data_IF_278790708423
#
_entry.id   IF_278790708423
#
_cell.length_a   1.000
_cell.length_b   1.000
_cell.length_c   1.000
_cell.angle_alpha   90.00
_cell.angle_beta   90.00
_cell.angle_gamma   90.00
#
_symmetry.space_group_name_H-M   'P 1'
#
loop_
_entity.id
_entity.type
_entity.pdbx_description
1 polymer ?
#
# COMPACT_ATOMS: atom_id res chain seq x y z
N UNK A 1 17.26 8.41 -6.87
CA UNK A 1 16.12 8.78 -7.98
C UNK A 1 15.08 7.71 -7.95
N UNK A 2 13.95 8.22 -7.46
CA UNK A 2 13.00 7.11 -7.53
C UNK A 2 12.23 6.57 -8.97
N UNK A 3 11.82 5.57 -8.87
CA UNK A 3 11.54 4.94 -10.23
C UNK A 3 10.51 5.35 -10.35
N UNK A 4 10.46 5.94 -12.11
CA UNK A 4 9.21 6.04 -12.38
C UNK A 4 7.82 5.04 -12.56
N UNK A 5 8.25 4.37 -11.97
CA UNK A 5 7.79 2.95 -12.28
C UNK A 5 6.17 3.06 -11.25
N UNK A 6 4.88 2.77 -12.26
CA UNK A 6 3.57 3.07 -11.98
C UNK A 6 2.68 1.92 -12.16
N UNK A 7 2.48 1.11 -10.96
CA UNK A 7 1.36 -0.32 -11.39
C UNK A 7 -0.15 -0.25 -12.02
N UNK A 8 -0.07 0.93 -12.07
CA UNK A 8 -1.23 1.18 -12.76
C UNK A 8 -1.83 1.66 -14.27
N UNK A 9 -0.25 2.17 -14.74
CA UNK A 9 -0.57 2.05 -16.04
C UNK A 9 -0.41 0.63 -17.23
N UNK A 10 -1.77 0.50 -17.73
CA UNK A 10 -1.84 -0.39 -18.31
C UNK A 10 -1.63 -0.62 -19.86
N UNK A 11 -1.08 -1.42 -20.53
CA UNK A 11 -0.98 -1.69 -21.75
C UNK A 11 -2.39 -2.95 -22.23
N UNK A 12 -3.21 -2.46 -22.96
CA UNK A 12 -4.46 -3.33 -23.62
C UNK A 12 -4.24 -4.53 -24.79
N UNK A 13 -4.52 -5.56 -24.77
CA UNK A 13 -4.02 -6.62 -25.70
C UNK A 13 -5.24 -7.12 -26.29
N UNK A 14 -5.32 -7.42 -27.85
CA UNK A 14 -6.96 -8.15 -28.44
C UNK A 14 -6.09 -9.75 -28.58
N UNK A 15 -7.28 -10.63 -27.98
CA UNK A 15 -7.41 -11.41 -28.54
C UNK A 15 -6.48 -12.54 -27.14
N UNK A 16 -4.78 -12.61 -27.14
CA UNK A 16 -3.74 -13.21 -26.15
C UNK A 16 -3.45 -12.17 -25.62
N UNK A 17 -2.54 -13.11 -24.85
CA UNK A 17 -1.61 -12.14 -23.86
C UNK A 17 -0.32 -11.43 -24.42
N UNK A 18 -0.01 -11.85 -25.37
CA UNK A 18 1.21 -11.74 -26.18
C UNK A 18 0.69 -11.04 -27.61
N UNK A 19 -0.82 -11.12 -27.97
CA UNK A 19 -1.67 -10.32 -28.89
C UNK A 19 -1.51 -8.91 -29.19
N UNK A 20 -2.09 -8.41 -30.42
CA UNK A 20 -1.37 -7.05 -30.79
C UNK A 20 -1.79 -5.86 -29.78
N UNK A 21 -1.26 -5.07 -29.36
CA UNK A 21 -1.58 -3.66 -28.41
C UNK A 21 -2.79 -3.41 -29.24
N UNK A 22 -3.85 -2.74 -28.52
CA UNK A 22 -4.73 -2.00 -28.92
C UNK A 22 -5.07 -0.74 -28.25
N UNK A 23 -4.52 -0.69 -27.09
CA UNK A 23 -4.70 0.72 -26.28
C UNK A 23 -3.86 0.69 -25.07
N UNK A 24 -4.49 1.57 -24.22
CA UNK A 24 -3.63 1.73 -22.85
C UNK A 24 -5.05 1.64 -21.89
N UNK A 25 -4.44 1.66 -20.28
CA UNK A 25 -5.94 1.71 -19.32
C UNK A 25 -5.03 2.29 -18.29
N UNK A 26 -5.89 2.49 -17.36
CA UNK A 26 -5.59 3.10 -15.56
C UNK A 26 -6.25 2.04 -14.47
N UNK A 27 -5.47 1.05 -14.12
CA UNK A 27 -5.57 0.71 -13.08
C UNK A 27 -6.72 1.53 -11.99
N UNK A 28 -8.14 0.96 -11.80
CA UNK A 28 -8.81 1.95 -10.88
C UNK A 28 -9.40 0.89 -9.33
N UNK A 29 -9.32 -0.04 -9.22
CA UNK A 29 -8.73 -1.00 -7.57
C UNK A 29 -7.91 -1.97 -8.24
N UNK A 30 -8.06 -3.30 -7.45
CA UNK A 30 -7.58 -4.46 -7.70
C UNK A 30 -7.93 -5.00 -8.95
N UNK A 31 -9.40 -4.88 -9.07
CA UNK A 31 -10.12 -5.78 -9.86
C UNK A 31 -10.85 -5.25 -10.77
N UNK A 32 -10.47 -4.12 -11.32
CA UNK A 32 -11.28 -2.64 -12.21
C UNK A 32 -9.75 -1.48 -12.72
N UNK A 33 -10.56 -1.49 -13.92
CA UNK A 33 -9.26 -0.79 -15.05
C UNK A 33 -10.11 0.19 -16.05
N UNK A 34 -9.80 1.39 -16.43
CA UNK A 34 -10.56 1.93 -17.05
C UNK A 34 -9.82 2.37 -18.57
N UNK A 35 -10.38 2.63 -19.62
CA UNK A 35 -10.31 2.44 -20.85
C UNK A 35 -11.24 3.39 -21.57
N UNK A 36 -10.79 3.79 -22.74
CA UNK A 36 -11.48 3.73 -23.97
C UNK A 36 -12.67 2.75 -23.99
N UNK A 37 -13.68 2.95 -24.88
CA UNK A 37 -14.78 1.89 -25.29
C UNK A 37 -14.18 1.50 -26.63
N UNK A 38 -13.61 2.15 -27.87
CA UNK A 38 -13.45 1.82 -29.05
C UNK A 38 -12.10 1.19 -28.96
N UNK A 39 -11.21 1.14 -27.59
CA UNK A 39 -9.97 0.23 -27.72
C UNK A 39 -10.72 -1.14 -27.47
N UNK A 40 -11.45 -1.71 -26.60
CA UNK A 40 -12.49 -2.86 -26.13
C UNK A 40 -12.79 -3.08 -27.57
N UNK A 41 -13.43 -1.97 -28.23
CA UNK A 41 -14.79 -2.56 -29.71
C UNK A 41 -15.85 -3.36 -29.44
N UNK A 42 -15.45 -4.32 -28.64
CA UNK A 42 -17.37 -4.67 -28.41
C UNK A 42 -17.33 -5.06 -27.11
N UNK A 43 -18.61 -4.54 -26.84
CA UNK A 43 -19.17 -4.93 -24.79
C UNK A 43 -18.78 -6.10 -24.20
N UNK A 44 -18.74 -7.47 -24.75
CA UNK A 44 -18.26 -8.92 -24.34
C UNK A 44 -16.77 -9.25 -25.13
N UNK A 45 -16.35 -8.56 -25.34
CA UNK A 45 -15.22 -8.70 -26.23
C UNK A 45 -14.06 -9.15 -24.55
N UNK A 46 -13.05 -10.00 -24.76
CA UNK A 46 -12.13 -10.35 -24.13
C UNK A 46 -10.69 -9.03 -24.26
N UNK A 47 -10.12 -8.57 -23.67
CA UNK A 47 -8.93 -7.90 -23.53
C UNK A 47 -8.17 -8.45 -22.86
N UNK A 48 -6.48 -8.34 -23.26
CA UNK A 48 -5.73 -8.78 -22.11
C UNK A 48 -4.88 -7.58 -21.33
N UNK A 49 -4.86 -7.48 -19.90
CA UNK A 49 -4.02 -6.07 -19.42
C UNK A 49 -3.13 -6.97 -19.15
N UNK A 50 -1.97 -5.84 -19.30
CA UNK A 50 -0.59 -5.87 -19.15
C UNK A 50 0.35 -4.77 -18.53
N UNK A 51 0.56 -5.09 -17.13
CA UNK A 51 1.03 -4.06 -16.21
C UNK A 51 2.45 -3.52 -16.79
N UNK A 52 2.47 -3.25 -17.94
CA UNK A 52 3.52 -2.35 -18.77
C UNK A 52 5.17 -2.02 -18.01
N UNK A 53 4.59 -1.27 -16.83
CA UNK A 53 5.85 -0.86 -15.94
C UNK A 53 6.12 -1.54 -15.12
N UNK A 54 5.42 -2.72 -14.49
CA UNK A 54 5.71 -3.96 -13.94
C UNK A 54 5.29 -5.20 -14.31
N UNK A 55 6.43 -5.97 -14.77
CA UNK A 55 6.38 -7.38 -15.35
C UNK A 55 6.41 -7.88 -14.28
N UNK A 56 6.78 -8.08 -13.07
CA UNK A 56 6.67 -9.01 -11.79
C UNK A 56 4.92 -9.63 -12.10
N UNK A 57 4.10 -8.44 -12.28
CA UNK A 57 2.89 -8.48 -12.08
C UNK A 57 2.32 -9.19 -13.50
N UNK A 58 2.07 -10.48 -13.29
CA UNK A 58 1.14 -11.37 -14.79
C UNK A 58 0.08 -10.75 -15.23
N UNK A 59 -0.06 -10.42 -16.48
CA UNK A 59 -0.84 -10.27 -17.10
C UNK A 59 -2.22 -10.71 -17.17
N UNK A 60 -3.54 -10.21 -17.31
CA UNK A 60 -4.72 -11.29 -16.75
C UNK A 60 -6.03 -10.53 -17.82
N UNK A 61 -6.56 -11.78 -18.21
CA UNK A 61 -7.80 -10.96 -18.81
C UNK A 61 -8.53 -10.11 -18.46
N UNK A 62 -10.02 -9.64 -19.10
CA UNK A 62 -10.59 -8.87 -18.27
C UNK A 62 -11.90 -8.31 -19.60
N UNK A 63 -12.69 -8.27 -19.15
CA UNK A 63 -14.03 -7.96 -19.84
C UNK A 63 -14.79 -6.52 -19.24
N UNK A 64 -15.56 -6.40 -20.27
CA UNK A 64 -16.18 -4.92 -19.15
C UNK A 64 -17.42 -5.31 -18.32
N UNK A 65 -17.10 -4.66 -17.47
CA UNK A 65 -17.83 -4.86 -16.17
C UNK A 65 -19.16 -4.12 -16.39
N UNK A 66 -20.59 -5.07 -15.72
CA UNK A 66 -21.79 -4.48 -15.66
C UNK A 66 -22.01 -2.88 -15.64
N UNK A 67 -22.46 -2.63 -16.01
CA UNK A 67 -22.86 -0.64 -16.14
C UNK A 67 -21.56 0.04 -16.95
N UNK A 68 -20.30 -0.81 -16.59
CA UNK A 68 -19.27 -0.33 -17.05
C UNK A 68 -18.85 0.31 -18.76
N UNK A 69 -20.09 -0.04 -19.78
CA UNK A 69 -20.38 -0.02 -21.32
C UNK A 69 -20.74 1.58 -21.50
N UNK A 70 -19.61 2.52 -22.36
CA UNK A 70 -20.29 3.78 -22.52
C UNK A 70 -19.61 3.86 -23.33
N UNK A 71 -20.37 3.01 -24.74
CA UNK A 71 -19.96 3.29 -26.14
C UNK A 71 -20.44 4.89 -26.66
N UNK A 72 -19.35 5.52 -27.31
CA UNK A 72 -19.51 6.33 -27.87
C UNK A 72 -19.54 6.17 -29.87
N UNK A 73 -20.60 6.96 -30.32
CA UNK A 73 -20.89 7.47 -31.80
C UNK A 73 -21.08 8.90 -31.71
N UNK A 74 -20.33 9.83 -32.06
CA UNK A 74 -19.97 11.01 -32.42
C UNK A 74 -20.23 12.36 -31.79
N UNK A 75 -20.54 13.20 -32.40
CA UNK A 75 -19.99 14.46 -31.68
C UNK A 75 -20.49 14.62 -29.76
N UNK A 76 -21.31 14.01 -29.27
CA UNK A 76 -21.78 14.31 -27.71
C UNK A 76 -21.60 12.86 -26.90
N UNK A 77 -20.80 12.32 -27.20
CA UNK A 77 -20.82 10.85 -26.52
C UNK A 77 -19.18 10.53 -25.94
N UNK A 78 -19.63 9.69 -24.33
CA UNK A 78 -18.57 9.15 -24.14
C UNK A 78 -17.62 7.96 -24.27
N UNK A 79 -16.65 7.75 -24.52
CA UNK A 79 -16.12 6.56 -24.95
C UNK A 79 -15.59 6.11 -23.57
N UNK A 80 -15.89 5.55 -23.05
CA UNK A 80 -15.21 5.08 -21.56
C UNK A 80 -15.96 3.70 -21.76
N UNK A 81 -15.19 3.00 -21.05
CA UNK A 81 -15.36 1.30 -20.87
C UNK A 81 -14.53 0.90 -19.18
N UNK A 82 -15.02 0.71 -18.40
CA UNK A 82 -14.70 0.30 -17.53
C UNK A 82 -15.00 -1.89 -16.73
N UNK A 83 -13.52 -1.94 -17.22
CA UNK A 83 -12.96 -3.55 -17.31
C UNK A 83 -12.76 -4.24 -16.13
N UNK A 84 -14.01 -5.00 -15.74
CA UNK A 84 -13.39 -5.97 -14.25
C UNK A 84 -12.37 -7.64 -15.05
N UNK A 85 -11.27 -7.85 -14.44
CA UNK A 85 -10.55 -8.79 -14.15
C UNK A 85 -10.85 -9.67 -13.86
N UNK A 86 -10.48 -10.80 -14.39
CA UNK A 86 -10.83 -11.92 -14.27
C UNK A 86 -10.25 -12.83 -12.80
N UNK A 87 -9.23 -12.07 -12.26
CA UNK A 87 -8.95 -12.04 -11.11
C UNK A 87 -8.01 -10.87 -10.53
N UNK A 88 -8.37 -10.47 -9.22
CA UNK A 88 -7.30 -9.13 -9.05
C UNK A 88 -5.71 -9.33 -8.77
N UNK A 89 -5.44 -8.66 -8.87
CA UNK A 89 -4.08 -7.79 -8.87
C UNK A 89 -3.84 -7.54 -7.75
N UNK A 90 -3.96 -7.52 -6.85
CA UNK A 90 -3.62 -6.69 -5.01
C UNK A 90 -2.46 -6.22 -4.74
N UNK A 91 -1.44 -6.91 -5.65
CA UNK A 91 0.22 -6.14 -5.61
C UNK A 91 0.34 -4.62 -6.81
N UNK A 92 -0.84 -4.65 -7.20
CA UNK A 92 -0.57 -3.63 -8.05
C UNK A 92 -1.52 -1.96 -7.71
N UNK A 93 -0.61 -1.32 -7.13
CA UNK A 93 -0.85 -0.15 -6.41
C UNK A 93 -2.02 0.64 -8.06
N UNK A 94 -3.26 0.85 -7.08
CA UNK A 94 -3.81 1.68 -7.80
C UNK A 94 -3.53 3.06 -8.48
N UNK A 95 -4.34 4.01 -9.37
CA UNK A 95 -4.20 5.28 -9.77
C UNK A 95 -4.72 6.25 -8.59
N UNK A 96 -3.87 7.25 -8.75
CA UNK A 96 -4.99 7.88 -7.41
C UNK A 96 -5.42 9.24 -8.79
N UNK A 97 -7.04 8.96 -8.16
CA UNK A 97 -7.51 10.36 -9.64
C UNK A 97 -7.58 11.23 -8.79
N UNK A 98 -7.85 12.67 -9.44
CA UNK A 98 -7.73 14.05 -8.89
C UNK A 98 -8.94 14.86 -10.10
N UNK A 99 -9.75 15.28 -9.65
CA UNK A 99 -10.98 16.04 -10.27
C UNK A 99 -10.38 17.65 -10.77
N UNK A 100 -9.33 17.93 -10.32
CA UNK A 100 -9.14 19.35 -10.39
C UNK A 100 -8.17 19.45 -11.60
N UNK A 101 -8.79 20.21 -12.78
CA UNK A 101 -8.60 20.55 -13.98
C UNK A 101 -7.60 22.01 -13.66
N UNK A 102 -6.49 22.55 -14.35
CA UNK A 102 -5.78 23.86 -14.21
C UNK A 102 -5.76 23.58 -15.97
N UNK A 103 -6.23 25.09 -16.53
CA UNK A 103 -5.56 25.70 -17.45
C UNK A 103 -3.79 26.09 -17.18
N UNK A 104 -3.63 25.97 -18.69
CA UNK A 104 -1.42 25.85 -18.83
C UNK A 104 -0.85 24.99 -17.72
N UNK A 105 -1.56 23.99 -17.21
CA UNK A 105 -1.03 23.10 -16.68
C UNK A 105 -0.21 21.93 -17.35
N UNK A 106 1.09 21.67 -17.27
CA UNK A 106 1.87 20.26 -17.75
C UNK A 106 1.09 19.05 -17.38
N UNK A 107 1.19 18.63 -18.15
CA UNK A 107 1.13 17.08 -18.05
C UNK A 107 2.01 16.30 -18.46
N UNK A 108 1.92 14.82 -17.91
CA UNK A 108 2.48 13.94 -18.99
C UNK A 108 1.41 12.41 -19.39
N UNK A 109 1.44 11.70 -20.41
CA UNK A 109 0.96 10.86 -21.15
C UNK A 109 2.12 9.57 -21.54
N UNK A 110 1.68 8.42 -20.70
CA UNK A 110 2.57 7.17 -21.04
C UNK A 110 1.54 6.17 -21.93
N UNK A 111 1.83 5.98 -23.38
CA UNK A 111 1.15 5.21 -24.07
C UNK A 111 2.03 4.27 -24.64
N UNK A 112 0.98 3.09 -25.60
CA UNK A 112 1.59 2.27 -26.16
C UNK A 112 1.65 1.93 -27.64
N UNK A 113 1.73 3.01 -28.47
CA UNK A 113 1.95 2.67 -29.57
C UNK A 113 2.54 1.51 -30.77
N UNK A 114 2.11 1.18 -31.57
CA UNK A 114 2.61 -0.20 -32.42
C UNK A 114 3.96 0.07 -32.67
N UNK A 115 4.95 0.88 -33.01
CA UNK A 115 6.18 1.65 -33.12
C UNK A 115 7.20 1.52 -31.70
N UNK A 116 6.20 1.45 -30.72
CA UNK A 116 7.05 1.85 -29.61
C UNK A 116 6.07 0.80 -28.73
N UNK A 117 6.31 -0.42 -28.33
CA UNK A 117 5.36 -0.94 -27.88
C UNK A 117 5.68 -0.89 -26.27
N UNK A 118 7.08 -0.87 -26.07
CA UNK A 118 7.86 -0.24 -24.78
C UNK A 118 7.21 0.58 -24.18
N UNK A 119 6.56 1.42 -24.75
CA UNK A 119 6.06 2.83 -24.16
C UNK A 119 6.27 4.24 -24.66
N UNK A 120 5.88 5.07 -24.53
CA UNK A 120 6.41 6.12 -24.86
C UNK A 120 5.82 7.21 -24.65
N UNK A 121 6.64 8.22 -23.64
CA UNK A 121 6.36 9.37 -22.96
C UNK A 121 5.80 10.81 -23.54
N UNK A 122 4.47 11.24 -23.26
CA UNK A 122 4.36 12.59 -24.03
C UNK A 122 4.17 13.69 -23.40
N UNK A 123 4.51 15.00 -23.40
CA UNK A 123 4.15 15.85 -22.63
C UNK A 123 3.52 17.15 -23.13
N UNK A 124 2.64 17.41 -22.65
CA UNK A 124 1.51 18.62 -23.26
C UNK A 124 0.58 19.51 -21.73
N UNK A 125 -0.10 20.23 -22.85
CA UNK A 125 -0.53 21.33 -21.47
C UNK A 125 -1.92 21.35 -21.99
N UNK A 126 -2.95 21.63 -20.59
CA UNK A 126 -4.35 21.48 -20.31
C UNK A 126 -4.96 22.99 -21.29
N UNK A 127 -5.56 23.18 -22.23
CA UNK A 127 -6.01 24.24 -23.30
C UNK A 127 -7.08 24.80 -22.51
N UNK A 128 -8.47 23.88 -22.77
CA UNK A 128 -9.59 24.63 -22.46
C UNK A 128 -9.99 23.21 -22.83
N UNK A 129 -11.79 23.43 -22.56
CA UNK A 129 -12.45 22.27 -22.81
C UNK A 129 -13.33 22.47 -24.61
N UNK A 130 -13.37 21.25 -25.02
CA UNK A 130 -14.08 21.13 -26.28
C UNK A 130 -15.30 20.21 -26.32
N UNK A 131 -16.34 20.72 -26.29
CA UNK A 131 -17.59 19.92 -25.70
C UNK A 131 -17.21 19.65 -24.09
N UNK A 132 -17.23 17.86 -24.47
CA UNK A 132 -17.22 17.25 -23.04
C UNK A 132 -15.72 16.79 -23.11
N UNK A 133 -15.00 17.49 -23.46
CA UNK A 133 -13.83 16.45 -23.38
C UNK A 133 -12.63 18.05 -23.52
N UNK A 134 -11.23 17.71 -23.37
CA UNK A 134 -10.41 19.22 -22.80
C UNK A 134 -8.82 18.55 -24.01
N UNK A 135 -9.21 19.86 -24.62
CA UNK A 135 -7.80 20.08 -25.23
C UNK A 135 -6.29 20.08 -25.35
N UNK A 136 -5.33 19.29 -25.41
CA UNK A 136 -4.48 18.98 -24.76
C UNK A 136 -3.55 19.48 -25.54
N UNK A 137 -2.76 20.52 -25.81
CA UNK A 137 -1.49 21.14 -26.80
C UNK A 137 -0.07 20.60 -26.28
N UNK A 138 0.24 20.26 -27.34
CA UNK A 138 1.43 20.26 -27.72
C UNK A 138 2.20 21.26 -28.38
N UNK A 139 3.42 20.97 -27.21
CA UNK A 139 4.77 21.84 -27.99
C UNK A 139 5.44 21.76 -29.54
N UNK A 140 5.48 20.60 -30.12
CA UNK A 140 5.37 19.78 -31.13
C UNK A 140 4.60 19.15 -32.56
N UNK A 141 4.78 18.74 -33.16
CA UNK A 141 3.84 17.45 -33.44
C UNK A 141 4.07 16.33 -33.56
N UNK A 142 5.48 15.94 -32.89
CA UNK A 142 5.93 14.45 -32.45
C UNK A 142 5.27 14.39 -31.16
N UNK A 143 4.98 15.35 -30.02
CA UNK A 143 4.45 15.15 -28.86
C UNK A 143 2.87 14.95 -29.19
N UNK A 144 2.46 14.54 -30.16
CA UNK A 144 0.86 14.59 -30.45
C UNK A 144 0.56 13.02 -30.34
N UNK A 145 -0.48 13.08 -29.30
CA UNK A 145 -0.80 11.46 -28.95
C UNK A 145 -0.91 10.70 -30.12
N UNK A 146 -0.85 9.20 -30.47
CA UNK A 146 -0.84 8.23 -31.88
C UNK A 146 -1.94 7.01 -31.11
N UNK A 147 -2.38 6.02 -32.45
CA UNK A 147 -2.77 5.12 -32.24
C UNK A 147 -2.02 4.39 -31.62
N UNK A 148 -2.84 3.77 -30.12
CA UNK A 148 -1.96 3.07 -29.07
C UNK A 148 -2.18 3.92 -27.36
N UNK A 149 -2.33 5.34 -27.88
CA UNK A 149 -2.34 5.94 -26.70
C UNK A 149 -3.98 5.67 -26.02
N UNK A 150 -5.20 5.67 -26.71
CA UNK A 150 -6.28 5.65 -26.51
C UNK A 150 -6.69 4.75 -24.76
N UNK A 151 -7.10 5.38 -24.24
CA UNK A 151 -7.69 5.22 -22.86
C UNK A 151 -6.10 4.95 -21.82
N UNK A 152 -4.76 6.29 -22.20
CA UNK A 152 -4.16 5.82 -21.59
C UNK A 152 -4.33 7.39 -20.31
N UNK A 153 -3.46 7.38 -18.98
CA UNK A 153 -3.94 8.04 -18.39
C UNK A 153 -3.11 9.63 -18.47
N UNK A 154 -3.66 10.90 -18.30
CA UNK A 154 -3.38 11.52 -18.29
C UNK A 154 -2.91 12.40 -16.68
N UNK A 155 -1.54 12.39 -16.42
CA UNK A 155 -1.03 12.96 -15.42
C UNK A 155 -0.28 14.30 -14.76
N UNK A 156 -0.65 14.33 -14.00
CA UNK A 156 0.36 15.63 -13.30
C UNK A 156 1.03 15.20 -12.20
N UNK A 157 2.63 15.91 -12.17
CA UNK A 157 3.21 15.69 -10.62
C UNK A 157 2.51 15.93 -9.43
N UNK A 158 2.46 15.05 -8.41
CA UNK A 158 2.34 15.67 -7.56
C UNK A 158 3.37 16.75 -6.31
N UNK A 159 2.37 17.57 -5.95
CA UNK A 159 3.36 19.34 -5.75
C UNK A 159 4.51 18.37 -4.80
N UNK A 160 4.72 18.51 -3.28
CA UNK A 160 5.61 17.93 -2.97
C UNK A 160 6.72 16.95 -3.64
N UNK A 161 7.83 16.90 -3.17
CA UNK A 161 8.80 15.76 -3.62
C UNK A 161 8.35 14.77 -2.92
N UNK A 162 8.42 13.40 -3.25
CA UNK A 162 7.47 12.01 -2.86
C UNK A 162 6.18 12.23 -2.90
N UNK A 163 5.37 13.05 -3.27
CA UNK A 163 3.58 12.72 -3.55
C UNK A 163 3.40 11.71 -4.72
N UNK A 164 2.71 11.20 -4.83
CA UNK A 164 2.45 10.29 -5.86
C UNK A 164 1.88 11.21 -7.05
N UNK A 165 2.19 10.19 -8.76
CA UNK A 165 0.98 11.44 -9.35
C UNK A 165 -0.29 10.63 -9.43
N UNK A 166 -0.63 11.89 -10.17
CA UNK A 166 -2.17 12.19 -10.12
C UNK A 166 -2.75 11.93 -11.24
N UNK A 167 -3.90 10.90 -11.95
CA UNK A 167 -4.81 10.71 -13.44
C UNK A 167 -5.66 11.99 -12.89
N UNK A 168 -5.74 12.77 -13.97
CA UNK A 168 -6.49 14.29 -14.38
C UNK A 168 -7.70 13.84 -15.20
N UNK A 169 -7.49 12.53 -16.18
CA UNK A 169 -7.77 12.67 -17.21
C UNK A 169 -7.33 11.45 -18.05
N UNK A 170 -8.34 10.74 -19.04
CA UNK A 170 -7.90 9.78 -19.88
C UNK A 170 -7.77 9.87 -21.61
N UNK A 171 -6.82 10.29 -22.18
CA UNK A 171 -6.70 10.55 -23.59
C UNK A 171 -8.05 9.28 -24.15
N UNK A 172 -8.63 10.39 -25.52
CA UNK A 172 -9.47 9.73 -26.20
C UNK A 172 -9.03 9.42 -27.85
N UNK A 173 -8.57 10.44 -28.05
CA UNK A 173 -8.40 10.79 -29.41
C UNK A 173 -7.55 11.82 -29.88
N UNK A 174 -7.00 11.79 -30.92
CA UNK A 174 -5.76 12.51 -31.15
C UNK A 174 -6.38 13.50 -32.73
N UNK A 175 -5.80 14.66 -33.65
CA UNK A 175 -6.72 16.18 -33.68
C UNK A 175 -7.31 14.72 -35.11
N UNK A 176 -6.49 13.86 -35.85
CA UNK A 176 -6.81 13.20 -37.05
C UNK A 176 -7.62 12.15 -36.74
N UNK A 177 -8.69 11.83 -36.21
CA UNK A 177 -9.13 10.32 -36.13
C UNK A 177 -10.76 11.53 -36.09
N UNK A 178 -10.91 12.24 -36.09
CA UNK A 178 -12.57 13.52 -36.02
C UNK A 178 -12.72 13.65 -37.14
N UNK A 179 -12.40 12.98 -38.62
CA UNK A 179 -12.82 13.01 -39.79
C UNK A 179 -13.28 14.54 -40.35
N UNK A 180 -12.43 15.15 -39.97
CA UNK A 180 -12.68 16.89 -40.04
C UNK A 180 -11.42 17.23 -41.10
N UNK A 181 -11.67 17.88 -42.21
CA UNK A 181 -10.86 18.18 -43.07
C UNK A 181 -10.45 19.48 -43.04
N UNK A 182 -8.79 19.23 -42.71
CA UNK A 182 -7.65 20.52 -42.00
C UNK A 182 -7.34 21.15 -43.37
N UNK A 183 -7.28 22.54 -43.41
CA UNK A 183 -5.96 23.03 -44.34
C UNK A 183 -4.44 22.74 -44.10
N UNK A 184 -3.84 22.11 -45.24
CA UNK A 184 -2.91 21.43 -45.45
C UNK A 184 -1.26 22.10 -44.53
N UNK A 185 -1.32 23.52 -44.33
CA UNK A 185 -0.52 23.96 -44.13
C UNK A 185 -0.64 24.28 -42.67
N UNK A 186 -1.54 23.15 -41.66
CA UNK A 186 -1.54 23.35 -40.48
C UNK A 186 -0.85 22.55 -39.06
N UNK A 187 0.06 23.27 -38.18
CA UNK A 187 0.82 23.52 -37.73
C UNK A 187 0.27 22.72 -36.03
N UNK A 188 -0.95 22.80 -35.94
CA UNK A 188 -1.66 22.62 -34.45
C UNK A 188 -1.21 21.27 -34.16
N UNK A 189 -0.39 21.24 -33.29
CA UNK A 189 -0.26 19.54 -32.26
C UNK A 189 -0.73 19.41 -31.65
N UNK A 190 -2.23 19.02 -31.32
CA UNK A 190 -3.04 18.99 -29.94
C UNK A 190 -3.58 17.33 -30.14
N UNK A 191 -4.17 17.26 -28.74
CA UNK A 191 -4.81 15.88 -28.59
C UNK A 191 -6.16 16.01 -27.62
N UNK A 192 -7.23 15.12 -27.38
CA UNK A 192 -8.59 15.36 -26.54
C UNK A 192 -8.07 14.09 -25.31
N UNK A 193 -8.25 14.78 -24.21
CA UNK A 193 -9.04 13.62 -23.52
C UNK A 193 -10.24 14.12 -22.45
N UNK A 194 -10.63 12.69 -21.74
CA UNK A 194 -12.08 13.21 -20.90
C UNK A 194 -11.24 13.01 -19.19
N UNK A 195 -11.60 14.35 -18.35
CA UNK A 195 -11.37 14.22 -17.68
C UNK A 195 -12.06 13.67 -16.70
N UNK A 196 -11.42 13.35 -15.51
CA UNK A 196 -11.61 12.43 -14.47
C UNK A 196 -12.82 13.11 -13.47
N UNK A 197 -13.06 14.59 -13.88
CA UNK A 197 -14.31 14.91 -13.33
C UNK A 197 -15.48 14.50 -13.83
N UNK A 198 -15.77 14.30 -15.44
CA UNK A 198 -16.55 13.85 -16.15
C UNK A 198 -16.79 12.51 -16.17
N UNK A 199 -15.39 11.82 -16.23
CA UNK A 199 -16.10 9.94 -15.79
C UNK A 199 -16.08 9.96 -14.79
N UNK A 200 -15.94 10.85 -13.69
CA UNK A 200 -16.64 10.22 -11.89
C UNK A 200 -17.88 10.84 -12.21
N UNK A 201 -19.02 11.85 -13.22
CA UNK A 201 -19.96 11.56 -13.26
C UNK A 201 -21.32 11.15 -13.97
N UNK A 202 -20.46 9.87 -14.73
CA UNK A 202 -21.02 9.11 -15.29
C UNK A 202 -20.69 7.54 -14.75
N UNK A 203 -19.70 7.46 -14.15
CA UNK A 203 -19.10 6.35 -13.82
C UNK A 203 -18.67 6.75 -12.10
N UNK A 204 -20.20 5.41 -11.41
CA UNK A 204 -20.21 6.12 -9.61
C UNK A 204 -18.93 5.12 -9.09
N UNK A 205 -18.13 4.37 -9.93
CA UNK A 205 -16.52 3.89 -9.13
C UNK A 205 -15.64 5.26 -9.06
N UNK A 206 -16.03 5.65 -10.82
CA UNK A 206 -14.61 6.73 -10.43
C UNK A 206 -15.11 7.72 -9.63
N UNK A 207 -16.24 8.48 -9.18
CA UNK A 207 -17.32 9.15 -8.47
C UNK A 207 -16.37 8.73 -7.21
N UNK A 208 -16.70 7.77 -6.74
CA UNK A 208 -16.25 6.74 -5.28
C UNK A 208 -14.93 7.20 -5.15
N UNK A 209 -13.93 6.76 -6.09
CA UNK A 209 -12.16 6.43 -5.50
C UNK A 209 -11.92 8.15 -5.83
N UNK A 210 -12.24 9.00 -6.61
CA UNK A 210 -11.85 10.49 -6.67
C UNK A 210 -12.61 11.37 -5.63
N UNK A 211 -13.25 11.35 -4.84
CA UNK A 211 -14.05 11.63 -3.92
C UNK A 211 -12.69 11.63 -2.47
N UNK A 212 -13.05 12.60 -1.48
CA UNK A 212 -12.10 12.71 0.23
C UNK A 212 -12.43 11.10 0.37
N UNK A 213 -12.99 10.29 0.51
CA UNK A 213 -13.06 9.30 0.96
C UNK A 213 -13.28 8.42 -0.08
N UNK A 214 -12.74 8.34 -1.07
CA UNK A 214 -11.53 7.18 -1.87
C UNK A 214 -10.90 6.59 -1.83
N UNK A 215 -9.65 6.98 -0.56
CA UNK A 215 -8.59 6.02 -0.26
C UNK A 215 -8.11 6.98 1.14
N UNK A 216 -7.91 6.34 2.03
CA UNK A 216 -7.56 6.87 3.29
C UNK A 216 -5.51 6.42 3.19
N UNK A 217 -5.46 7.14 2.56
CA UNK A 217 -3.67 7.31 2.48
C UNK A 217 -3.20 7.41 3.61
N UNK A 218 -3.33 7.61 4.89
CA UNK A 218 -2.65 7.23 6.12
C UNK A 218 -2.74 6.10 6.54
N UNK A 219 -4.03 5.60 6.32
CA UNK A 219 -4.37 3.82 6.82
C UNK A 219 -3.28 3.21 5.74
N UNK A 220 -3.29 3.63 4.43
CA UNK A 220 -2.13 3.22 3.77
C UNK A 220 -0.77 3.24 3.61
N UNK A 221 -0.32 3.78 4.10
CA UNK A 221 1.34 4.12 4.55
C UNK A 221 1.50 3.08 5.87
N UNK A 222 0.58 3.40 6.97
CA UNK A 222 0.56 2.67 7.90
C UNK A 222 0.58 1.05 7.85
N UNK A 223 -0.53 0.71 7.07
CA UNK A 223 -0.41 -0.80 7.18
C UNK A 223 0.53 -0.96 6.08
N UNK A 224 0.95 -0.46 4.82
CA UNK A 224 2.64 -0.89 4.31
C UNK A 224 3.26 -0.61 5.02
N UNK A 225 3.73 -0.08 5.93
CA UNK A 225 5.15 0.00 7.05
C UNK A 225 4.85 -1.04 7.88
N UNK A 226 3.69 -1.37 8.57
CA UNK A 226 2.87 -2.84 9.47
C UNK A 226 3.86 -4.24 8.47
N UNK A 227 2.94 -4.34 7.72
CA UNK A 227 3.22 -5.55 6.33
C UNK A 227 4.58 -5.49 6.09
N UNK A 228 5.84 -4.46 5.99
CA UNK A 228 7.01 -4.87 5.56
C UNK A 228 7.67 -4.98 6.93
N UNK A 229 7.02 -5.24 7.98
CA UNK A 229 8.04 -5.75 9.76
C UNK A 229 9.16 -4.57 10.01
N UNK A 230 9.88 -4.75 10.22
CA UNK A 230 10.76 -3.87 11.15
C UNK A 230 10.30 -3.72 12.71
N UNK A 231 10.46 -1.95 12.65
CA UNK A 231 10.44 -1.72 14.20
C UNK A 231 8.95 -1.58 14.67
N UNK A 232 7.59 -2.10 14.11
CA UNK A 232 6.78 -2.12 14.52
C UNK A 232 6.12 -3.25 15.61
N UNK A 233 5.06 -2.93 15.98
CA UNK A 233 4.92 -3.51 17.32
C UNK A 233 3.99 -4.54 16.50
N UNK A 234 4.12 -5.69 17.31
CA UNK A 234 3.42 -7.18 16.95
C UNK A 234 1.90 -7.28 16.60
N UNK A 235 1.47 -6.11 17.17
CA UNK A 235 -0.16 -6.20 17.44
C UNK A 235 -0.08 -4.75 16.81
N UNK A 236 -1.30 -4.38 15.83
CA UNK A 236 -1.98 -3.52 15.25
C UNK A 236 -3.32 -3.43 15.19
N UNK A 237 -4.08 -2.61 16.12
CA UNK A 237 -5.37 -2.17 15.94
C UNK A 237 -5.58 -1.39 14.72
N UNK A 238 -6.69 -1.35 14.51
CA UNK A 238 -7.78 -0.15 14.08
C UNK A 238 -9.19 -0.28 13.87
N UNK A 239 -9.72 0.81 13.97
CA UNK A 239 -11.52 1.06 14.28
C UNK A 239 -11.47 1.40 12.51
N UNK A 240 -12.23 0.45 11.83
CA UNK A 240 -12.18 0.41 10.30
C UNK A 240 -14.55 0.12 9.82
N UNK A 241 -14.92 1.11 9.94
CA UNK A 241 -16.27 1.04 9.62
C UNK A 241 -16.32 0.01 8.27
N UNK A 242 -17.58 -0.34 8.06
CA UNK A 242 -18.35 -0.72 6.67
C UNK A 242 -18.21 0.42 5.26
N UNK A 243 -17.50 0.24 4.18
CA UNK A 243 -17.39 0.91 3.18
C UNK A 243 -16.56 1.97 2.96
N UNK A 244 -16.51 2.77 2.33
CA UNK A 244 -15.50 3.68 2.19
C UNK A 244 -14.08 3.81 2.25
N UNK A 245 -13.23 4.66 2.20
CA UNK A 245 -11.95 4.81 1.13
C UNK A 245 -11.28 3.75 2.83
N UNK A 246 -11.76 3.81 3.82
CA UNK A 246 -10.71 3.12 4.98
C UNK A 246 -10.64 1.46 4.59
N UNK A 247 -12.39 1.35 4.83
CA UNK A 247 -12.32 0.05 4.25
C UNK A 247 -11.72 -0.51 3.16
N UNK A 248 -12.02 0.48 1.91
CA UNK A 248 -11.20 -0.12 0.61
C UNK A 248 -9.81 -0.27 0.66
N UNK A 249 -9.39 0.53 1.50
CA UNK A 249 -7.59 0.81 1.86
C UNK A 249 -7.66 -0.75 2.44
N UNK A 250 -7.94 -1.44 3.81
CA UNK A 250 -7.87 -1.92 4.57
C UNK A 250 -7.65 -3.70 3.77
N UNK A 251 -8.55 -3.67 2.50
CA UNK A 251 -9.37 -4.99 1.65
C UNK A 251 -7.59 -4.68 0.75
N UNK A 252 -7.59 -3.31 0.20
CA UNK A 252 -6.33 -3.90 -0.90
C UNK A 252 -5.30 -4.32 -0.15
N UNK A 253 -4.93 -4.18 1.19
CA UNK A 253 -3.85 -4.85 2.13
C UNK A 253 -4.08 -5.99 2.39
N UNK A 254 -5.02 -7.12 2.26
CA UNK A 254 -5.65 -8.03 3.09
C UNK A 254 -4.58 -8.89 2.10
N UNK A 255 -4.15 -8.69 1.34
CA UNK A 255 -3.25 -9.97 0.61
C UNK A 255 -2.13 -10.32 1.15
N UNK A 256 -1.40 -8.76 2.17
CA UNK A 256 -0.42 -9.13 2.29
C UNK A 256 -0.31 -9.83 4.11
N UNK A 257 -1.30 -10.22 4.39
CA UNK A 257 -1.55 -11.07 5.42
C UNK A 257 -1.47 -12.38 5.14
N UNK A 258 -0.90 -13.45 6.17
CA UNK A 258 -0.47 -15.01 5.75
C UNK A 258 -2.00 -15.47 6.04
N UNK A 259 -2.95 -15.22 6.61
CA UNK A 259 -4.23 -15.59 7.47
C UNK A 259 -5.01 -14.57 7.43
N UNK A 260 -6.51 -14.75 7.27
CA UNK A 260 -7.18 -13.95 7.53
C UNK A 260 -8.76 -14.33 8.19
N UNK A 261 -9.08 -13.90 9.07
CA UNK A 261 -9.94 -14.10 9.99
C UNK A 261 -11.16 -13.01 9.91
N UNK A 262 -12.42 -13.56 9.51
CA UNK A 262 -13.35 -12.86 9.16
C UNK A 262 -14.66 -12.41 10.27
N UNK A 263 -14.74 -11.68 10.73
CA UNK A 263 -16.22 -11.96 12.08
C UNK A 263 -16.80 -12.14 11.31
N UNK A 264 -18.04 -13.22 11.50
CA UNK A 264 -19.55 -13.75 11.23
C UNK A 264 -19.42 -14.32 10.17
N UNK A 265 -17.87 -14.33 9.16
CA UNK A 265 -17.62 -15.49 8.78
C UNK A 265 -16.94 -17.12 8.61
N UNK A 266 -16.06 -16.06 9.42
CA UNK A 266 -14.85 -17.44 9.96
C UNK A 266 -15.34 -17.66 11.32
N UNK A 267 -15.36 -19.26 11.11
CA UNK A 267 -15.41 -20.13 12.20
C UNK A 267 -14.70 -20.19 13.28
N UNK A 268 -14.40 -20.12 14.78
CA UNK A 268 -12.85 -20.29 15.41
C UNK A 268 -12.00 -21.75 15.47
N UNK A 269 -12.61 -22.65 15.37
CA UNK A 269 -12.50 -24.04 14.62
C UNK A 269 -12.13 -24.61 13.36
N UNK A 270 -12.15 -23.50 12.55
CA UNK A 270 -12.02 -23.39 11.26
C UNK A 270 -11.11 -23.20 11.15
N UNK A 271 -10.76 -21.84 11.34
CA UNK A 271 -9.38 -21.06 11.51
C UNK A 271 -8.28 -21.71 12.31
N UNK A 272 -8.54 -22.45 13.48
CA UNK A 272 -7.38 -22.87 14.36
C UNK A 272 -7.23 -24.11 13.01
N UNK A 273 -7.89 -24.97 12.34
CA UNK A 273 -7.74 -25.92 11.58
C UNK A 273 -6.85 -25.88 10.70
N UNK A 274 -6.87 -24.29 10.19
CA UNK A 274 -6.28 -23.38 8.80
C UNK A 274 -5.05 -23.28 9.52
N UNK A 275 -4.62 -22.54 10.87
CA UNK A 275 -3.68 -22.57 11.96
C UNK A 275 -2.65 -23.44 11.66
N UNK A 276 -3.19 -24.60 12.26
CA UNK A 276 -2.68 -25.93 12.89
C UNK A 276 -1.94 -26.22 11.23
N UNK A 277 -2.53 -26.55 10.10
CA UNK A 277 -1.90 -26.88 9.01
C UNK A 277 -0.61 -25.76 8.61
N UNK A 278 -0.63 -24.51 8.88
CA UNK A 278 0.32 -23.80 8.54
C UNK A 278 1.32 -23.86 9.30
N UNK A 279 1.38 -24.29 11.12
CA UNK A 279 2.05 -24.03 11.95
C UNK A 279 2.84 -25.67 11.45
N UNK A 280 2.43 -26.31 11.16
CA UNK A 280 2.76 -27.70 10.81
C UNK A 280 3.66 -28.51 12.43
N UNK A 281 3.10 -28.66 13.28
CA UNK A 281 3.81 -29.31 14.23
C UNK A 281 3.74 -30.73 14.09
N UNK A 282 4.63 -30.96 14.93
CA UNK A 282 4.76 -32.63 14.40
C UNK A 282 3.92 -33.25 14.88
N UNK A 283 3.37 -34.85 14.04
CA UNK A 283 2.13 -35.06 13.84
C UNK A 283 1.36 -35.63 15.14
N UNK A 284 1.99 -35.80 16.52
CA UNK A 284 1.13 -36.14 17.63
C UNK A 284 1.52 -35.33 17.91
N UNK A 285 1.67 -34.13 17.88
CA UNK A 285 1.06 -32.48 19.10
C UNK A 285 0.09 -32.06 17.92
N UNK A 286 -0.26 -32.16 16.97
CA UNK A 286 -1.14 -31.16 16.14
C UNK A 286 -2.87 -31.12 16.77
N UNK A 287 -3.30 -31.93 17.77
CA UNK A 287 -4.54 -32.13 18.42
C UNK A 287 -4.14 -31.15 19.68
N UNK A 288 -3.11 -31.61 20.53
CA UNK A 288 -2.78 -30.48 21.36
C UNK A 288 -2.47 -29.11 21.10
N UNK A 289 -1.76 -28.64 19.63
CA UNK A 289 -1.95 -27.37 19.22
C UNK A 289 -3.37 -27.05 18.99
N UNK A 290 -4.36 -27.90 18.68
CA UNK A 290 -5.86 -27.02 18.36
C UNK A 290 -6.58 -27.02 19.67
N UNK A 291 -5.88 -28.41 20.60
CA UNK A 291 -7.25 -27.81 22.23
C UNK A 291 -6.69 -26.88 23.11
N UNK A 292 -5.22 -26.52 23.00
CA UNK A 292 -4.73 -25.37 23.39
C UNK A 292 -5.04 -24.20 22.70
N UNK A 293 -5.45 -23.86 21.51
CA UNK A 293 -5.61 -22.78 20.54
C UNK A 293 -7.34 -22.91 21.20
N UNK A 294 -7.84 -23.53 21.15
CA UNK A 294 -9.54 -23.19 21.56
C UNK A 294 -9.62 -23.19 23.36
N UNK A 295 -8.93 -23.73 23.78
CA UNK A 295 -9.36 -24.03 25.14
C UNK A 295 -8.10 -23.87 25.95
N UNK A 296 -7.07 -23.18 25.86
CA UNK A 296 -6.35 -22.63 27.03
C UNK A 296 -5.39 -24.01 27.45
N UNK A 297 -4.85 -23.85 28.72
CA UNK A 297 -3.99 -24.27 29.17
C UNK A 297 -2.99 -24.32 29.18
N UNK A 298 -1.98 -25.77 29.22
CA UNK A 298 -0.65 -25.64 29.10
C UNK A 298 -0.28 -25.77 27.46
N UNK A 299 1.05 -24.62 27.04
CA UNK A 299 1.32 -24.94 25.55
C UNK A 299 1.97 -25.93 25.44
N UNK A 300 1.62 -26.47 24.59
CA UNK A 300 2.44 -27.69 23.63
C UNK A 300 3.50 -27.22 23.19
N UNK A 301 4.50 -28.23 23.34
CA UNK A 301 6.31 -28.12 22.99
C UNK A 301 7.08 -27.65 21.88
N UNK A 302 7.19 -26.21 21.88
CA UNK A 302 6.99 -25.08 20.45
C UNK A 302 8.68 -26.21 20.05
N UNK A 303 8.51 -26.41 18.73
CA UNK A 303 9.69 -26.70 17.86
C UNK A 303 11.17 -25.83 17.35
N UNK A 304 11.96 -26.49 18.30
CA UNK A 304 13.08 -25.36 18.68
C UNK A 304 13.66 -25.34 17.37
N UNK A 305 13.52 -24.56 16.64
CA UNK A 305 14.19 -24.16 15.19
C UNK A 305 13.39 -22.72 15.07
N UNK A 306 12.95 -21.89 15.81
CA UNK A 306 12.42 -20.87 14.94
C UNK A 306 13.13 -19.64 15.93
N UNK A 307 14.69 -19.04 15.82
CA UNK A 307 14.98 -17.91 16.24
C UNK A 307 14.34 -16.77 15.72
N UNK A 308 13.86 -15.44 16.40
CA UNK A 308 13.05 -14.48 15.64
C UNK A 308 14.29 -13.32 15.19
N UNK A 309 14.37 -13.73 13.72
CA UNK A 309 15.46 -13.05 13.14
C UNK A 309 14.93 -12.55 11.38
N UNK A 310 12.86 -12.26 11.55
CA UNK A 310 12.53 -12.42 10.38
C UNK A 310 11.07 -11.58 11.16
N UNK A 311 10.34 -10.80 10.36
CA UNK A 311 8.83 -10.22 11.33
C UNK A 311 7.94 -11.82 10.79
N UNK A 312 7.48 -12.12 12.12
CA UNK A 312 6.80 -13.80 11.98
C UNK A 312 5.46 -13.10 10.89
N UNK A 313 4.62 -14.66 11.18
CA UNK A 313 3.64 -14.31 9.72
C UNK A 313 3.30 -13.44 10.43
N UNK A 314 1.82 -13.00 9.57
CA UNK A 314 0.64 -12.23 9.45
C UNK A 314 -0.68 -12.38 9.78
N UNK A 315 -1.36 -12.18 10.64
CA UNK A 315 -2.99 -12.61 10.87
C UNK A 315 -3.57 -11.79 11.14
N UNK A 316 -4.79 -11.33 9.65
CA UNK A 316 -5.49 -10.37 10.06
C UNK A 316 -7.08 -10.91 10.37
N UNK A 317 -7.26 -9.99 11.37
CA UNK A 317 -8.28 -10.09 12.33
C UNK A 317 -9.62 -8.82 11.79
N UNK A 318 -10.69 -9.44 11.00
CA UNK A 318 -11.41 -8.21 10.70
C UNK A 318 -13.00 -8.27 10.87
N UNK A 319 -13.21 -7.19 11.83
CA UNK A 319 -14.92 -7.35 12.10
C UNK A 319 -14.86 -8.46 13.66
N UNK A 320 -13.68 -7.96 14.39
CA UNK A 320 -13.87 -8.41 15.52
C UNK A 320 -15.08 -8.78 16.61
N UNK A 321 -15.60 -7.49 16.70
CA UNK A 321 -16.70 -6.90 17.23
C UNK A 321 -18.04 -7.63 16.34
N UNK A 322 -17.91 -7.88 15.28
CA UNK A 322 -19.15 -8.70 14.51
C UNK A 322 -19.08 -10.20 14.54
N UNK A 323 -18.19 -10.87 15.41
CA UNK A 323 -18.01 -12.08 15.80
C UNK A 323 -18.89 -12.86 16.99
N UNK A 324 -19.61 -13.46 16.82
CA UNK A 324 -20.79 -13.91 17.48
C UNK A 324 -20.24 -13.92 18.88
N UNK A 325 -18.78 -14.76 19.11
CA UNK A 325 -18.38 -15.12 20.53
C UNK A 325 -16.79 -13.99 20.35
N UNK A 326 -16.93 -12.69 20.16
CA UNK A 326 -15.55 -11.89 20.11
C UNK A 326 -14.75 -11.89 22.07
N UNK A 327 -15.31 -12.20 22.68
CA UNK A 327 -14.78 -12.40 24.01
C UNK A 327 -14.01 -13.98 24.29
N UNK A 328 -14.50 -14.89 23.56
CA UNK A 328 -13.21 -16.11 23.46
C UNK A 328 -12.35 -16.23 21.83
N UNK A 329 -12.67 -14.99 21.55
CA UNK A 329 -11.45 -15.06 20.40
C UNK A 329 -10.28 -14.22 21.08
N UNK A 330 -10.59 -13.31 21.32
CA UNK A 330 -9.74 -12.38 21.65
C UNK A 330 -8.42 -13.35 22.64
N UNK A 331 -8.55 -14.51 23.54
CA UNK A 331 -7.70 -15.07 24.31
C UNK A 331 -7.36 -15.78 23.44
N UNK A 332 -7.94 -16.27 22.26
CA UNK A 332 -7.49 -17.52 21.48
C UNK A 332 -6.18 -16.25 20.47
N UNK A 333 -6.43 -15.16 20.03
CA UNK A 333 -5.41 -14.39 19.31
C UNK A 333 -4.38 -14.24 20.23
N UNK A 334 -4.74 -14.30 21.87
CA UNK A 334 -3.21 -13.61 22.59
C UNK A 334 -2.60 -15.13 22.71
N UNK A 335 -3.17 -16.15 22.35
CA UNK A 335 -2.66 -17.59 22.19
C UNK A 335 -1.19 -17.38 20.94
N UNK A 336 -1.95 -17.18 19.85
CA UNK A 336 -1.58 -17.14 18.68
C UNK A 336 -0.21 -15.77 18.59
N UNK A 337 -0.46 -14.88 19.30
CA UNK A 337 0.86 -14.15 19.10
C UNK A 337 1.99 -14.30 19.66
N UNK A 338 1.54 -15.35 20.84
CA UNK A 338 3.20 -16.28 21.58
C UNK A 338 3.69 -17.19 20.67
N UNK A 339 3.04 -17.63 19.34
CA UNK A 339 3.46 -18.45 18.50
C UNK A 339 4.13 -17.61 17.34
N UNK A 340 4.34 -16.66 18.02
CA UNK A 340 5.43 -15.41 16.85
C UNK A 340 4.65 -14.55 16.04
N UNK A 341 3.27 -15.21 15.70
CA UNK A 341 2.51 -14.20 14.92
C UNK A 341 2.28 -12.79 14.96
N UNK A 342 2.08 -12.28 14.28
CA UNK A 342 1.53 -10.37 13.99
C UNK A 342 0.31 -10.18 13.94
N UNK A 343 0.29 -9.78 14.74
CA UNK A 343 -1.85 -9.43 14.26
C UNK A 343 -1.85 -8.07 13.93
N UNK A 344 -3.26 -7.81 13.15
CA UNK A 344 -3.82 -6.99 12.60
C UNK A 344 -4.98 -6.98 12.93
N UNK A 345 -5.72 -6.22 14.12
CA UNK A 345 -7.23 -6.62 14.61
C UNK A 345 -7.91 -5.35 14.19
N UNK A 346 -8.83 -5.78 13.59
CA UNK A 346 -9.85 -4.57 13.23
C UNK A 346 -11.54 -5.00 13.54
N UNK A 347 -11.84 -4.12 14.18
CA UNK A 347 -13.10 -3.30 14.56
C UNK A 347 -13.84 -2.55 13.63
N UNK A 348 -15.80 -2.83 13.68
CA UNK A 348 -16.18 -1.95 12.58
C UNK A 348 -17.03 -0.66 13.67
N UNK A 349 -16.70 -0.79 14.48
CA UNK A 349 -17.09 -0.33 15.49
C UNK A 349 -16.07 -0.06 16.98
N UNK A 350 -16.04 0.82 17.77
CA UNK A 350 -15.01 0.99 19.59
C UNK A 350 -15.94 1.11 20.35
N UNK A 351 -17.22 1.06 20.07
CA UNK A 351 -17.98 1.05 21.49
C UNK A 351 -18.37 -0.17 22.12
N UNK A 352 -17.78 -1.44 22.37
CA UNK A 352 -17.74 -2.48 22.33
C UNK A 352 -16.39 -2.83 23.50
N UNK A 353 -16.99 -3.74 24.87
CA UNK A 353 -16.03 -3.92 25.80
C UNK A 353 -14.93 -4.87 25.25
N UNK A 354 -15.09 -5.59 23.62
CA UNK A 354 -14.15 -6.18 23.03
C UNK A 354 -12.56 -5.35 22.66
N UNK A 355 -12.44 -3.99 22.93
CA UNK A 355 -11.85 -2.71 22.65
C UNK A 355 -10.87 -2.97 23.66
N UNK A 356 -11.95 -2.94 25.13
CA UNK A 356 -10.85 -3.16 26.51
C UNK A 356 -10.37 -4.73 26.91
N UNK A 357 -11.12 -5.24 26.03
CA UNK A 357 -10.10 -6.59 26.25
C UNK A 357 -9.21 -7.17 25.60
N UNK A 358 -9.38 -6.13 23.94
CA UNK A 358 -8.24 -6.23 22.80
C UNK A 358 -7.07 -5.31 23.54
N UNK A 359 -7.06 -4.10 23.93
CA UNK A 359 -6.26 -3.87 24.98
C UNK A 359 -5.56 -4.53 25.57
N UNK A 360 -6.26 -4.71 26.96
CA UNK A 360 -5.39 -5.66 28.06
C UNK A 360 -4.64 -7.03 27.51
N UNK A 361 -5.22 -8.16 26.53
CA UNK A 361 -4.62 -9.30 26.48
C UNK A 361 -3.53 -9.04 24.94
N UNK A 362 -4.12 -8.12 23.66
CA UNK A 362 -3.18 -7.82 22.81
C UNK A 362 -1.94 -6.78 23.11
N UNK A 363 -2.97 -5.40 22.88
CA UNK A 363 -1.67 -4.40 22.99
C UNK A 363 -1.20 -4.10 23.85
N UNK A 364 -0.78 -4.05 24.73
CA UNK A 364 -0.52 -4.03 26.51
C UNK A 364 0.64 -4.94 26.47
N UNK A 365 0.64 -6.49 26.18
CA UNK A 365 1.56 -7.22 26.15
C UNK A 365 2.39 -6.97 25.06
N UNK A 366 2.23 -6.73 23.90
CA UNK A 366 2.77 -6.19 22.43
C UNK A 366 3.45 -5.30 22.91
N UNK A 367 3.09 -3.81 23.45
CA UNK A 367 3.64 -2.46 23.04
C UNK A 367 4.85 -2.39 24.15
N UNK A 368 5.05 -3.72 25.51
CA UNK A 368 5.58 -3.58 26.91
C UNK A 368 6.62 -4.30 25.88
N UNK A 369 6.44 -5.75 25.58
CA UNK A 369 7.78 -6.30 24.68
C UNK A 369 8.10 -5.75 23.52
N UNK A 370 7.84 -4.35 23.20
CA UNK A 370 8.64 -3.85 21.82
C UNK A 370 9.50 -2.47 22.53
N UNK A 371 8.81 -2.05 23.87
CA UNK A 371 9.45 -1.16 25.00
C UNK A 371 10.52 -1.69 25.52
N UNK A 372 10.31 -2.78 25.94
CA UNK A 372 11.86 -3.78 26.43
C UNK A 372 12.79 -3.75 25.35
N UNK A 373 12.46 -4.52 24.29
CA UNK A 373 13.59 -4.55 23.16
C UNK A 373 13.61 -3.25 22.71
N UNK A 374 13.15 -2.10 22.62
CA UNK A 374 14.28 -0.73 22.13
C UNK A 374 14.53 -0.55 23.66
N UNK A 375 14.71 -0.69 24.85
CA UNK A 375 15.08 -0.63 25.48
C UNK A 375 16.11 -1.22 26.09
N UNK A 376 16.39 -2.64 25.82
CA UNK A 376 17.58 -3.47 25.42
C UNK A 376 18.76 -2.50 24.25
N UNK A 377 17.97 -2.18 23.00
CA UNK A 377 18.43 -1.56 22.44
C UNK A 377 19.54 -0.39 22.50
N UNK A 378 19.03 0.60 23.31
CA UNK A 378 19.49 1.94 23.73
C UNK A 378 20.49 1.30 24.77
N UNK A 379 20.60 0.05 25.75
CA UNK A 379 21.62 -0.41 26.72
C UNK A 379 23.07 -0.84 25.67
N UNK A 380 22.61 -1.68 24.85
CA UNK A 380 23.58 -1.98 23.59
C UNK A 380 24.25 -1.19 23.32
N UNK A 381 23.55 -0.01 22.70
CA UNK A 381 24.26 1.16 22.34
C UNK A 381 25.31 2.01 23.17
N UNK A 382 24.66 2.44 24.85
CA UNK A 382 25.21 2.66 25.87
C UNK A 382 26.87 1.68 26.26
N UNK A 383 26.24 0.14 26.00
CA UNK A 383 27.46 -0.49 26.20
C UNK A 383 28.41 -0.36 25.19
N UNK A 384 28.13 -0.49 24.16
CA UNK A 384 29.43 -0.18 23.20
C UNK A 384 30.26 0.93 23.11
N UNK A 385 29.38 2.14 23.78
CA UNK A 385 29.83 3.29 23.36
C UNK A 385 31.09 3.19 24.69
N UNK A 386 30.55 2.85 25.92
CA UNK A 386 31.33 2.56 27.21
C UNK A 386 32.81 1.92 26.54
N UNK A 387 32.67 0.64 25.94
CA UNK A 387 33.74 0.36 25.91
C UNK A 387 34.79 0.90 24.99
N UNK A 388 34.16 1.92 23.82
CA UNK A 388 34.78 2.79 23.01
C UNK A 388 35.54 3.97 23.98
N UNK A 389 34.95 3.86 24.71
CA UNK A 389 35.58 5.46 25.68
C UNK A 389 36.68 5.07 26.72
N UNK A 390 36.94 3.28 26.52
CA UNK A 390 38.00 2.87 27.29
C UNK A 390 39.45 3.06 26.24
N UNK A 391 38.94 3.41 24.97
CA UNK A 391 39.83 2.99 23.86
C UNK A 391 40.19 3.98 23.45
N UNK A 392 39.95 5.48 23.26
CA UNK A 392 39.92 7.15 22.75
C UNK A 392 40.40 8.13 23.77
N UNK A 393 41.10 8.35 23.18
CA UNK A 393 41.26 10.49 23.86
C UNK A 393 40.31 10.45 24.84
N UNK A 394 39.92 11.03 25.64
CA UNK A 394 38.33 11.48 26.34
C UNK A 394 38.04 13.03 25.54
N UNK A 395 39.36 14.11 24.66
CA UNK A 395 38.48 15.02 24.27
C UNK A 395 38.06 15.06 23.05
N UNK A 396 37.97 13.47 22.59
CA UNK A 396 37.47 13.63 20.57
C UNK A 396 35.87 12.91 21.01
N UNK A 397 35.62 12.95 22.41
CA UNK A 397 34.07 12.54 22.32
C UNK A 397 33.02 13.08 23.37
N UNK A 398 32.30 13.19 22.56
CA UNK A 398 31.04 14.08 23.42
C UNK A 398 29.99 13.41 24.36
N UNK A 399 30.02 13.84 26.02
CA UNK A 399 29.22 13.41 26.94
C UNK A 399 28.35 12.73 26.27
N UNK A 400 28.04 10.92 26.51
CA UNK A 400 27.03 10.82 26.19
C UNK A 400 26.01 10.23 27.56
N UNK A 401 25.00 10.38 27.91
CA UNK A 401 24.20 10.37 29.52
C UNK A 401 24.15 8.78 29.59
N UNK A 402 25.18 8.01 29.95
CA UNK A 402 24.89 6.48 30.32
C UNK A 402 23.57 6.64 32.02
N UNK A 403 22.75 7.60 31.45
CA UNK A 403 21.61 7.56 33.04
C UNK A 403 19.99 7.21 32.12
N UNK A 404 20.39 6.99 30.55
CA UNK A 404 19.19 7.28 29.60
C UNK A 404 18.58 6.05 29.91
N UNK A 405 19.01 4.77 29.80
CA UNK A 405 18.50 3.84 29.44
C UNK A 405 18.18 2.99 30.64
N UNK A 406 18.81 3.33 31.96
CA UNK A 406 18.41 2.58 33.71
C UNK A 406 16.99 3.21 33.77
N UNK A 407 17.01 4.83 33.20
CA UNK A 407 15.65 5.92 33.75
C UNK A 407 14.93 4.89 32.87
N UNK A 408 14.72 4.70 31.39
CA UNK A 408 13.82 4.42 30.54
C UNK A 408 13.42 2.83 31.27
N UNK A 409 14.33 2.26 31.79
CA UNK A 409 13.73 0.74 32.41
C UNK A 409 13.26 1.03 33.53
N UNK A 410 13.00 1.72 34.11
CA UNK A 410 12.37 2.15 35.12
C UNK A 410 10.93 2.75 35.64
N UNK A 411 11.02 3.39 34.44
CA UNK A 411 10.04 3.90 33.87
C UNK A 411 9.35 2.65 33.34
N UNK A 412 9.38 1.85 32.51
CA UNK A 412 8.90 0.65 31.27
C UNK A 412 8.28 -0.26 32.96
N UNK A 413 8.69 -0.30 34.16
CA UNK A 413 8.69 -0.90 35.04
C UNK A 413 7.51 -0.37 36.18
N UNK A 414 7.41 0.99 36.34
CA UNK A 414 5.92 2.05 37.07
C UNK A 414 5.14 2.10 35.89
N UNK A 415 5.24 1.86 34.49
CA UNK A 415 3.94 1.59 33.72
C UNK A 415 3.72 0.55 34.12
N UNK A 416 3.91 -0.75 34.36
CA UNK A 416 3.70 -2.32 34.45
C UNK A 416 2.56 -2.26 35.79
N UNK A 417 2.92 -1.03 36.33
CA UNK A 417 1.96 -0.58 37.92
C UNK A 417 0.88 -0.61 37.99
N UNK A 418 0.64 0.24 36.35
CA UNK A 418 -0.75 0.95 36.12
C UNK A 418 -2.09 0.21 35.93
N UNK A 419 -2.63 0.14 36.80
CA UNK A 419 -4.26 -1.13 36.94
C UNK A 419 -5.10 -0.09 35.39
N UNK A 420 -5.43 1.29 35.39
CA UNK A 420 -6.17 1.13 34.18
C UNK A 420 -5.32 1.20 32.83
N UNK A 421 -5.69 0.37 32.16
CA UNK A 421 -5.56 -0.14 31.18
C UNK A 421 -5.57 0.67 29.63
N UNK A 422 -5.84 1.98 29.60
CA UNK A 422 -6.10 2.99 28.58
C UNK A 422 -4.71 4.21 28.98
N UNK A 423 -4.81 4.37 30.23
CA UNK A 423 -3.59 5.16 30.93
C UNK A 423 -2.58 4.76 30.90
N UNK A 424 -2.10 3.43 31.24
CA UNK A 424 -1.15 2.62 30.39
C UNK A 424 -0.60 2.49 28.83
N UNK A 425 -1.93 2.43 28.46
CA UNK A 425 -1.66 2.10 26.79
C UNK A 425 -1.10 3.61 26.40
N UNK A 426 -1.58 4.74 26.78
CA UNK A 426 -1.78 6.03 26.20
C UNK A 426 0.53 6.39 27.06
N UNK A 427 0.72 5.86 28.29
CA UNK A 427 2.16 6.16 28.31
C UNK A 427 3.21 5.57 27.93
N UNK A 428 2.71 3.77 27.12
CA UNK A 428 3.54 2.89 26.72
C UNK A 428 3.69 3.66 25.64
N UNK A 429 2.72 4.05 24.62
CA UNK A 429 3.00 4.83 23.04
C UNK A 429 3.67 6.10 23.60
N UNK A 430 3.81 7.36 24.36
CA UNK A 430 4.83 8.28 24.89
C UNK A 430 5.79 7.20 24.99
N UNK A 431 6.30 6.81 25.82
CA UNK A 431 7.49 5.97 25.94
C UNK A 431 8.51 5.32 24.66
N UNK A 432 7.49 4.81 23.77
CA UNK A 432 7.94 4.26 22.41
C UNK A 432 8.14 5.20 21.60
N UNK A 433 7.64 6.49 21.72
CA UNK A 433 7.71 7.46 21.03
C UNK A 433 9.26 8.42 20.90
N UNK A 434 9.39 7.90 22.35
CA UNK A 434 10.59 9.12 22.87
C UNK A 434 11.53 7.92 23.32
N UNK A 435 11.36 6.73 22.85
CA UNK A 435 12.71 5.95 22.67
C UNK A 435 12.84 6.06 21.11
N UNK A 436 12.20 5.93 20.10
CA UNK A 436 12.46 6.18 18.99
C UNK A 436 13.15 7.26 18.29
N UNK A 437 12.81 8.35 18.83
CA UNK A 437 13.75 9.59 18.69
C UNK A 437 15.07 9.88 19.05
N UNK A 438 15.00 9.08 19.94
CA UNK A 438 16.54 9.21 20.86
C UNK A 438 17.40 7.80 20.20
N UNK A 439 17.02 6.59 20.06
CA UNK A 439 17.55 5.30 18.63
C UNK A 439 17.86 6.60 17.49
N UNK A 440 17.05 7.18 16.93
CA UNK A 440 17.33 8.01 15.59
C UNK A 440 17.98 9.03 15.91
N UNK A 441 18.44 9.65 17.04
CA UNK A 441 19.37 10.55 17.10
C UNK A 441 20.72 10.13 17.35
N UNK A 442 20.63 8.86 17.95
CA UNK A 442 21.58 8.20 18.00
C UNK A 442 22.29 7.16 16.47
N UNK A 443 21.28 6.93 15.57
CA UNK A 443 21.89 6.40 14.45
C UNK A 443 22.48 7.73 13.66
N UNK A 444 22.10 8.84 13.57
CA UNK A 444 22.41 9.90 12.62
C UNK A 444 24.12 10.35 13.98
N UNK A 445 24.68 10.08 15.11
CA UNK A 445 25.45 10.38 15.51
C UNK A 445 26.72 9.37 14.72
N UNK A 446 27.27 9.90 13.88
CA UNK A 446 28.91 9.06 13.11
C UNK A 446 29.05 8.27 14.17
N UNK A 447 29.64 7.53 14.59
CA UNK A 447 30.13 6.46 15.10
C UNK A 447 31.63 6.39 14.49
N UNK A 448 32.91 7.33 15.02
CA UNK A 448 33.76 7.46 14.68
C UNK A 448 34.51 5.98 14.35
N UNK A 449 34.44 5.56 12.72
CA UNK A 449 35.19 4.79 12.15
C UNK A 449 36.55 4.88 12.77
N UNK A 450 37.34 3.17 13.07
CA UNK A 450 39.12 3.81 13.26
C UNK A 450 39.16 4.61 12.05
N UNK A 451 39.89 5.36 11.92
CA UNK A 451 40.72 5.88 10.90
C UNK A 451 41.93 5.15 10.39
N UNK A 452 41.86 4.34 9.50
CA UNK A 452 42.67 3.41 9.57
C UNK A 452 43.69 4.25 8.17
N UNK A 453 44.96 4.25 9.16
CA UNK A 453 46.25 5.24 8.07
C UNK A 453 46.69 4.53 7.35
N UNK A 454 46.04 5.84 6.59
CA UNK A 454 46.30 5.55 4.83
C UNK A 454 48.23 6.40 4.57
N UNK A 455 48.93 4.99 4.72
CA UNK A 455 50.33 5.12 4.51
C UNK A 455 51.00 5.84 3.62
N UNK A 456 51.17 6.69 4.46
CA UNK A 456 52.77 7.01 3.43
C UNK A 456 53.55 6.93 2.96
N UNK A 457 53.48 6.01 1.72
CA UNK A 457 54.67 5.95 0.67
C UNK A 457 54.22 6.64 -0.57
N UNK A 458 55.13 6.71 -1.14
CA UNK A 458 56.60 7.92 -0.92
C UNK A 458 57.51 7.96 -2.41
N UNK A 459 57.57 8.80 -2.57
CA UNK A 459 58.36 9.40 -3.60
C UNK A 459 59.91 8.61 -3.76
N UNK A 460 59.04 7.39 -5.19
CA UNK A 460 60.31 8.09 -6.10
C UNK A 460 59.88 7.60 -7.53
#
# INVERSE_FOLDING_TARGET
>A
MGELRADWRLRLRRGAADGPVCGAGVLLTQDRALTCAHVVGEADARVWVEFAENPAIAPVGARVAEGGWLPGLGATREDIAVLALDSPRPHATPATLDRSLERGREVWIGGYARSFADGMWLTGRISGAHGAWIQLDAGRNEQVVKPGFSGAAVQVRGGAAGSPERVVGMVVSWRGDLDLALPADNDLAFSYMIPVDRIAELVPLVSELSGPDGWDQGLDRRLRRWFAGGEEPAVRFSVVPHGGGRDRTLRHHLHRAHLVYRGGRTTPDHFVAELVTRLRPPRHQARAYRDWLLAGGTPPERPTGGAAGGAGPTLAVIGLDEDPQPHRLVPLLARVRTLGFRLLVVVRDSSGDEVTEVARQLLLPALDERAAELVRRVEDIEREWAGLSGLVESASLGPLPRTEAARHRRRLAQLRTVDDPRDRLDALRALLRELRAELERHGRADVPGPRGEQGRTGRR
#
